data_IF_992804355382
#
_entry.id   IF_992804355382
#
_cell.length_a   1.000
_cell.length_b   1.000
_cell.length_c   1.000
_cell.angle_alpha   90.00
_cell.angle_beta   90.00
_cell.angle_gamma   90.00
#
_symmetry.space_group_name_H-M   'P 1'
#
loop_
_entity.id
_entity.type
_entity.pdbx_description
1 polymer ?
#
# COMPACT_ATOMS: atom_id res chain seq x y z
N UNK A 1 -18.31 -13.97 -25.81
CA UNK A 1 -17.46 -14.20 -25.76
C UNK A 1 -17.31 -13.20 -23.89
N UNK A 2 -17.53 -14.28 -23.31
CA UNK A 2 -17.77 -13.32 -21.84
C UNK A 2 -16.51 -12.77 -21.41
N UNK A 3 -16.07 -11.63 -21.57
CA UNK A 3 -14.71 -10.79 -21.38
C UNK A 3 -14.49 -10.99 -19.46
N UNK A 4 -14.07 -11.87 -19.02
CA UNK A 4 -13.52 -11.56 -17.29
C UNK A 4 -13.44 -10.27 -17.18
N UNK A 5 -13.76 -9.69 -15.79
CA UNK A 5 -12.81 -8.25 -15.46
C UNK A 5 -11.83 -8.17 -15.70
N UNK A 6 -10.86 -7.15 -15.72
CA UNK A 6 -9.78 -7.06 -15.47
C UNK A 6 -9.58 -6.41 -13.89
N UNK A 7 -8.26 -7.02 -13.18
CA UNK A 7 -7.89 -6.05 -11.99
C UNK A 7 -6.83 -6.18 -11.92
N UNK A 8 -6.76 -5.03 -10.63
CA UNK A 8 -5.30 -4.51 -10.53
C UNK A 8 -5.47 -4.59 -8.35
N UNK A 9 -3.83 -4.74 -7.94
CA UNK A 9 -3.82 -4.96 -6.77
C UNK A 9 -2.86 -3.68 -5.98
N UNK A 10 -3.46 -2.88 -5.33
CA UNK A 10 -2.24 -2.05 -4.40
C UNK A 10 -2.01 -2.69 -2.85
N UNK A 11 -0.97 -2.59 -2.55
CA UNK A 11 0.06 -3.01 -1.90
C UNK A 11 0.80 -1.95 -0.81
N UNK A 12 0.44 -1.41 0.35
CA UNK A 12 1.28 -1.12 1.20
C UNK A 12 2.25 -1.90 2.36
N UNK A 13 2.92 -0.87 2.43
CA UNK A 13 4.36 -1.94 3.24
C UNK A 13 4.66 -0.75 4.30
N UNK A 14 5.06 -1.35 5.69
CA UNK A 14 5.82 -0.85 6.70
C UNK A 14 7.52 -0.95 6.54
N UNK A 15 7.79 -0.04 6.82
CA UNK A 15 9.40 0.20 7.10
C UNK A 15 9.65 0.51 8.42
N UNK A 16 10.13 -0.82 8.68
CA UNK A 16 11.00 -0.85 9.98
C UNK A 16 12.53 -0.68 10.08
N UNK A 17 12.89 -0.57 11.14
CA UNK A 17 14.29 -0.52 11.24
C UNK A 17 14.45 -1.99 12.39
N UNK A 18 15.44 -2.74 11.27
CA UNK A 18 16.06 -4.39 11.36
C UNK A 18 15.79 -4.86 13.06
N UNK A 19 16.74 -3.65 13.78
CA UNK A 19 16.89 -4.10 14.84
C UNK A 19 16.39 -4.24 15.95
N UNK A 20 15.36 -2.86 15.76
CA UNK A 20 14.53 -2.77 16.78
C UNK A 20 12.97 -2.68 16.65
N UNK A 21 12.48 -3.07 15.21
CA UNK A 21 11.35 -3.24 14.42
C UNK A 21 10.16 -2.02 15.12
N UNK A 22 10.75 -1.11 15.03
CA UNK A 22 10.42 0.49 15.20
C UNK A 22 9.89 0.82 13.72
N UNK A 23 9.13 1.65 13.43
CA UNK A 23 8.58 1.98 12.12
C UNK A 23 10.24 3.18 11.86
N UNK A 24 10.16 2.98 10.78
CA UNK A 24 11.07 3.90 10.53
C UNK A 24 11.03 5.03 9.22
N UNK A 25 11.34 6.41 9.08
CA UNK A 25 10.94 7.43 8.09
C UNK A 25 11.48 7.83 7.10
N UNK A 26 11.90 6.98 5.69
CA UNK A 26 13.02 6.68 4.61
C UNK A 26 12.16 6.47 3.41
N UNK A 27 11.16 5.98 3.66
CA UNK A 27 9.68 5.74 2.28
C UNK A 27 10.52 6.66 1.42
N UNK A 28 11.09 8.08 0.89
CA UNK A 28 11.59 8.63 -0.19
C UNK A 28 13.18 8.04 -0.43
N UNK A 29 13.64 7.58 -0.02
CA UNK A 29 15.08 6.66 0.01
C UNK A 29 14.80 5.38 -0.41
N UNK A 30 13.65 4.84 -0.11
CA UNK A 30 13.72 3.78 -0.47
C UNK A 30 12.62 3.63 -1.66
N UNK A 31 11.89 4.36 -2.19
CA UNK A 31 11.33 5.16 -3.35
C UNK A 31 12.47 5.34 -4.32
N UNK A 32 13.21 6.11 -4.28
CA UNK A 32 14.49 6.61 -4.96
C UNK A 32 15.49 5.32 -5.33
N UNK A 33 15.80 4.41 -4.28
CA UNK A 33 16.14 2.98 -4.83
C UNK A 33 15.40 1.67 -5.57
N UNK A 34 14.37 2.19 -5.62
CA UNK A 34 13.04 1.04 -6.36
C UNK A 34 12.99 1.54 -7.48
N UNK A 35 13.41 2.76 -7.78
CA UNK A 35 13.02 3.83 -9.35
C UNK A 35 14.50 3.05 -10.32
N UNK A 36 15.53 2.83 -9.59
CA UNK A 36 16.83 2.66 -10.41
C UNK A 36 16.31 0.95 -11.16
N UNK A 37 15.89 0.31 -10.08
CA UNK A 37 15.41 -1.16 -10.62
C UNK A 37 13.92 -0.92 -11.99
N UNK A 38 13.39 0.28 -11.96
CA UNK A 38 12.49 0.51 -12.73
C UNK A 38 10.79 -0.30 -12.24
N UNK A 39 10.72 0.75 -10.68
CA UNK A 39 9.59 0.30 -10.11
C UNK A 39 9.49 1.57 -9.72
N UNK A 40 8.22 2.57 -9.84
CA UNK A 40 7.71 3.95 -8.94
C UNK A 40 7.10 3.30 -7.89
N UNK A 41 7.39 3.28 -6.25
CA UNK A 41 7.34 2.91 -5.35
C UNK A 41 6.11 4.72 -4.89
N UNK A 42 4.93 4.61 -4.51
CA UNK A 42 4.27 5.72 -4.08
C UNK A 42 4.57 5.93 -2.78
N UNK A 43 4.49 7.25 -2.67
CA UNK A 43 4.93 7.50 -1.29
C UNK A 43 3.22 7.61 -0.49
N UNK A 44 3.40 6.99 1.37
CA UNK A 44 2.18 7.52 1.71
C UNK A 44 2.51 8.18 2.55
N UNK A 45 1.21 8.57 3.37
CA UNK A 45 0.80 9.88 4.52
C UNK A 45 1.79 10.05 5.44
N UNK A 46 2.26 8.28 6.16
CA UNK A 46 3.81 8.34 6.81
C UNK A 46 4.40 8.04 6.03
N UNK A 47 5.83 8.75 6.24
CA UNK A 47 7.09 8.83 5.42
C UNK A 47 7.89 6.82 6.23
N UNK A 48 6.71 6.55 7.31
CA UNK A 48 7.73 4.73 7.15
C UNK A 48 7.08 3.37 6.69
N UNK A 49 5.64 4.45 5.52
CA UNK A 49 5.56 3.32 4.60
C UNK A 49 5.74 3.74 2.73
N UNK A 50 5.65 2.90 2.02
CA UNK A 50 5.58 2.51 0.56
C UNK A 50 4.57 2.05 0.18
N UNK A 51 3.77 2.04 -1.10
CA UNK A 51 3.10 1.41 -1.89
C UNK A 51 3.20 0.84 -3.09
N UNK A 52 3.20 -0.04 -3.59
CA UNK A 52 2.90 -0.96 -4.45
C UNK A 52 2.09 -0.83 -5.64
N UNK A 53 1.67 -0.81 -6.75
CA UNK A 53 0.54 -0.76 -7.64
C UNK A 53 1.35 -1.92 -8.95
N UNK A 54 -0.12 -2.53 -9.30
CA UNK A 54 0.20 -3.55 -10.13
C UNK A 54 -0.37 -2.80 -11.12
N UNK A 55 0.07 -3.12 -13.09
CA UNK A 55 -0.54 -2.95 -13.63
C UNK A 55 -2.38 -4.03 -14.21
N UNK A 56 -2.62 -3.07 -14.59
CA UNK A 56 -4.18 -4.04 -15.26
C UNK A 56 -3.66 -5.07 -15.67
N UNK A 57 -4.39 -6.20 -14.83
CA UNK A 57 -4.14 -7.85 -14.92
C UNK A 57 -5.57 -8.65 -15.99
N UNK A 58 -5.28 -8.70 -16.89
CA UNK A 58 -6.70 -10.14 -16.90
C UNK A 58 -6.41 -11.59 -16.61
N UNK A 59 -5.34 -12.33 -16.02
CA UNK A 59 -4.92 -13.61 -15.79
C UNK A 59 -4.54 -13.49 -14.00
N UNK A 60 -4.96 -14.36 -12.97
CA UNK A 60 -4.49 -14.48 -11.59
C UNK A 60 -2.77 -14.72 -11.79
N UNK A 61 -2.42 -15.37 -13.11
CA UNK A 61 -1.02 -15.75 -13.41
C UNK A 61 -0.24 -14.48 -13.41
N UNK A 62 -0.86 -13.38 -14.53
CA UNK A 62 -0.22 -12.37 -14.53
C UNK A 62 0.13 -11.51 -13.42
N UNK A 63 -0.79 -11.75 -12.18
CA UNK A 63 -1.12 -10.48 -11.44
C UNK A 63 -0.20 -11.13 -10.20
N UNK A 64 0.22 -12.77 -9.93
CA UNK A 64 0.70 -13.11 -9.20
C UNK A 64 2.38 -13.21 -9.63
N UNK A 65 2.63 -13.06 -11.07
CA UNK A 65 3.72 -12.56 -11.35
C UNK A 65 4.35 -11.36 -10.72
N UNK A 66 3.16 -10.30 -11.59
CA UNK A 66 3.84 -8.74 -10.81
C UNK A 66 4.17 -8.54 -9.29
N UNK A 67 2.47 -9.13 -8.46
CA UNK A 67 2.92 -8.87 -6.69
C UNK A 67 4.28 -9.56 -6.43
N UNK A 68 5.09 -10.48 -6.87
CA UNK A 68 6.33 -11.19 -6.92
C UNK A 68 7.69 -10.37 -6.96
N UNK A 69 7.36 -9.66 -8.15
CA UNK A 69 8.31 -8.71 -8.92
C UNK A 69 8.10 -7.26 -8.17
N UNK A 70 6.97 -6.67 -7.88
CA UNK A 70 7.30 -5.23 -7.29
C UNK A 70 7.41 -6.25 -5.90
N UNK A 71 7.01 -6.54 -4.90
CA UNK A 71 7.52 -7.49 -3.25
C UNK A 71 9.18 -7.62 -3.24
N UNK A 72 9.77 -8.00 -4.55
CA UNK A 72 10.84 -8.34 -4.61
C UNK A 72 11.93 -6.98 -4.31
N UNK A 73 11.42 -5.97 -5.27
CA UNK A 73 11.83 -4.91 -5.82
C UNK A 73 11.70 -3.98 -4.61
N UNK A 74 10.87 -4.08 -3.81
CA UNK A 74 10.51 -2.71 -2.50
C UNK A 74 11.58 -3.31 -1.65
N UNK A 75 11.22 -4.90 -1.76
CA UNK A 75 12.40 -5.47 -0.31
C UNK A 75 13.95 -4.96 -0.29
N UNK A 76 14.22 -5.41 -1.56
CA UNK A 76 15.61 -4.96 -1.96
C UNK A 76 15.89 -3.72 -1.65
N UNK A 77 14.84 -2.85 -2.21
CA UNK A 77 15.07 -1.01 -1.98
C UNK A 77 15.06 -0.59 -0.36
N UNK A 78 14.59 -1.47 0.21
CA UNK A 78 14.27 -1.27 1.84
C UNK A 78 15.27 -1.69 2.26
N UNK A 79 16.06 -3.05 2.28
CA UNK A 79 17.19 -3.07 2.68
C UNK A 79 18.84 -2.61 2.30
N UNK A 80 18.69 -1.94 0.78
CA UNK A 80 19.77 -0.75 0.45
C UNK A 80 19.17 0.40 1.03
N UNK A 81 18.00 0.51 1.54
CA UNK A 81 17.49 1.92 2.12
C UNK A 81 18.33 1.78 4.37
N UNK A 82 18.82 1.05 4.26
CA UNK A 82 18.82 0.18 5.76
C UNK A 82 17.72 0.24 6.52
N UNK A 83 16.35 -0.13 5.94
CA UNK A 83 15.47 -0.49 6.12
C UNK A 83 15.29 -2.23 6.36
N UNK A 84 14.26 -2.30 6.83
CA UNK A 84 12.99 -3.64 6.39
C UNK A 84 11.70 -3.49 6.34
N UNK A 85 11.33 -4.03 4.78
CA UNK A 85 9.72 -3.74 4.35
C UNK A 85 8.89 -5.02 4.77
N UNK A 86 7.96 -4.37 5.67
CA UNK A 86 7.03 -5.46 6.16
C UNK A 86 5.60 -5.32 5.68
N UNK A 87 5.20 -6.80 5.26
CA UNK A 87 3.77 -6.57 4.89
C UNK A 87 2.93 -6.40 6.27
N UNK A 88 2.42 -6.23 6.37
CA UNK A 88 1.28 -6.44 8.36
C UNK A 88 0.28 -5.10 7.65
N UNK A 89 -0.95 -5.09 8.63
CA UNK A 89 -1.97 -4.45 8.87
C UNK A 89 -1.80 -3.71 9.79
N UNK A 90 -1.00 -3.84 11.29
CA UNK A 90 -0.69 -3.17 11.73
C UNK A 90 0.99 -3.42 12.22
N UNK A 91 1.19 -1.94 12.35
CA UNK A 91 2.86 -1.97 12.90
C UNK A 91 3.01 -2.51 14.56
N UNK A 92 4.03 -4.08 14.56
CA UNK A 92 4.52 -4.47 15.78
C UNK A 92 4.29 -3.61 16.88
N UNK A 93 4.99 -2.49 16.86
CA UNK A 93 5.46 -1.09 17.40
C UNK A 93 5.05 -0.45 16.95
N UNK A 94 4.39 0.68 17.87
CA UNK A 94 3.45 1.96 17.87
C UNK A 94 4.80 2.73 18.09
N UNK A 95 5.10 4.17 17.34
CA UNK A 95 5.29 5.32 18.15
C UNK A 95 4.72 6.01 18.63
N UNK A 96 4.79 7.34 19.34
CA UNK A 96 4.31 8.11 19.83
C UNK A 96 2.83 9.09 18.92
N UNK A 97 3.87 8.82 17.70
CA UNK A 97 3.38 9.80 16.53
C UNK A 97 4.12 9.44 15.17
N UNK A 98 3.31 8.79 14.11
CA UNK A 98 4.01 8.61 12.57
C UNK A 98 4.57 9.98 12.19
N UNK A 99 5.83 10.13 11.31
CA UNK A 99 5.78 11.62 11.08
C UNK A 99 5.67 11.05 9.51
N UNK A 100 4.87 12.28 9.07
CA UNK A 100 4.27 12.79 7.87
C UNK A 100 4.87 13.34 6.93
N UNK A 101 5.14 12.20 6.09
CA UNK A 101 5.88 12.19 4.02
C UNK A 101 5.38 13.77 4.32
N UNK A 102 6.76 14.33 3.77
CA UNK A 102 6.91 16.11 3.25
C UNK A 102 6.62 16.44 1.86
N UNK A 103 5.20 16.65 1.67
CA UNK A 103 4.48 16.86 0.25
C UNK A 103 3.69 17.67 0.84
N UNK A 104 3.61 18.55 -0.34
CA UNK A 104 2.52 19.66 -0.15
C UNK A 104 0.66 19.34 0.23
N UNK A 105 0.64 17.76 -0.65
CA UNK A 105 -0.91 16.79 -0.43
C UNK A 105 -0.70 16.98 1.48
N UNK A 106 0.07 16.12 1.57
CA UNK A 106 0.37 15.47 2.87
C UNK A 106 0.11 16.07 4.41
N UNK A 107 0.70 17.74 4.07
CA UNK A 107 0.98 18.75 4.87
C UNK A 107 -0.34 19.23 5.40
N UNK A 108 -1.37 19.38 3.73
CA UNK A 108 -2.61 19.92 4.12
C UNK A 108 -3.07 18.95 4.80
N UNK A 109 -3.10 17.63 4.46
CA UNK A 109 -3.71 16.28 5.47
C UNK A 109 -3.77 16.44 6.74
N UNK A 110 -2.32 16.70 7.11
CA UNK A 110 -2.03 16.56 8.35
C UNK A 110 -2.42 18.13 9.12
N UNK A 111 -2.27 19.73 8.56
CA UNK A 111 -3.11 20.27 9.15
C UNK A 111 -4.32 20.41 9.59
N UNK A 112 -5.26 19.21 8.05
CA UNK A 112 -6.55 19.38 8.56
C UNK A 112 -7.22 18.29 9.19
N UNK A 113 -6.47 17.28 9.77
CA UNK A 113 -6.80 16.17 10.11
C UNK A 113 -5.82 15.72 11.77
N UNK A 114 -5.19 16.88 11.89
CA UNK A 114 -4.31 16.91 13.34
C UNK A 114 -4.08 15.36 13.47
N UNK A 115 -4.38 14.98 14.94
CA UNK A 115 -3.88 14.03 15.27
C UNK A 115 -4.05 12.56 14.53
N UNK A 116 -5.17 12.46 14.12
CA UNK A 116 -5.35 11.32 13.50
C UNK A 116 -4.77 10.78 12.25
N UNK A 117 -4.16 11.86 11.29
CA UNK A 117 -3.39 12.19 10.30
C UNK A 117 -1.83 11.58 10.90
N UNK A 118 -1.64 12.04 12.56
CA UNK A 118 -0.33 11.19 13.05
C UNK A 118 -0.46 10.31 13.79
N UNK A 119 -1.46 9.60 13.99
CA UNK A 119 -1.52 8.18 14.27
C UNK A 119 -1.96 6.95 13.40
N UNK A 120 -1.79 7.41 12.16
CA UNK A 120 -2.47 6.65 10.73
C UNK A 120 -0.76 5.73 10.38
N UNK A 121 -1.32 4.18 10.64
CA UNK A 121 0.13 3.61 10.62
C UNK A 121 -0.48 2.19 10.05
N UNK A 122 -1.80 2.13 10.09
CA UNK A 122 -2.54 1.09 8.74
C UNK A 122 -1.79 0.81 7.68
N UNK A 123 -1.92 -0.75 7.15
CA UNK A 123 -0.84 -0.55 5.59
C UNK A 123 -2.08 -1.71 5.22
N UNK A 124 -2.76 -1.16 4.19
CA UNK A 124 -3.72 -2.10 3.17
C UNK A 124 -3.69 -2.29 2.34
N UNK A 125 -4.25 -3.00 1.33
CA UNK A 125 -4.31 -4.02 0.42
C UNK A 125 -5.35 -4.21 -0.36
N UNK A 126 -5.39 -3.04 -1.16
CA UNK A 126 -6.34 -2.86 -2.50
C UNK A 126 -6.95 -3.71 -3.61
N UNK A 127 -7.96 -4.30 -3.70
CA UNK A 127 -7.78 -5.34 -5.16
C UNK A 127 -8.76 -4.09 -5.62
N UNK A 128 -8.36 -3.81 -6.80
CA UNK A 128 -9.52 -2.92 -8.13
C UNK A 128 -9.98 -4.56 -8.96
N UNK A 129 -11.03 -4.08 -9.13
CA UNK A 129 -11.87 -5.29 -10.30
C UNK A 129 -12.35 -4.06 -11.03
N UNK A 130 -12.58 -4.19 -12.90
CA UNK A 130 -13.28 -3.58 -13.11
C UNK A 130 -14.19 -3.59 -13.41
N UNK A 131 -15.50 -2.72 -13.52
CA UNK A 131 -16.68 -2.97 -13.60
C UNK A 131 -17.28 -2.01 -15.05
N UNK A 132 -17.94 -2.52 -15.92
CA UNK A 132 -18.79 -1.69 -17.22
C UNK A 132 -19.16 -0.83 -17.19
N UNK A 133 -19.76 -0.36 -16.01
CA UNK A 133 -20.46 0.71 -15.72
C UNK A 133 -20.82 1.05 -14.01
N UNK A 134 -21.23 2.05 -13.40
CA UNK A 134 -21.59 2.88 -11.91
C UNK A 134 -22.67 1.75 -11.88
N UNK A 135 -23.94 1.57 -12.46
CA UNK A 135 -25.02 1.23 -11.66
C UNK A 135 -24.56 -0.65 -11.47
N UNK A 136 -23.51 -0.83 -12.46
CA UNK A 136 -22.78 -2.46 -12.21
C UNK A 136 -21.83 -2.33 -10.81
N UNK A 137 -21.21 -0.93 -10.29
CA UNK A 137 -20.29 -0.84 -9.27
C UNK A 137 -20.84 -0.66 -8.15
N UNK A 138 -22.36 -0.33 -8.09
CA UNK A 138 -23.92 -0.15 -7.38
C UNK A 138 -23.71 -1.52 -6.74
N UNK A 139 -24.55 -2.14 -7.93
CA UNK A 139 -25.55 -3.31 -7.73
C UNK A 139 -24.18 -4.67 -6.83
N UNK A 140 -23.07 -4.82 -7.53
CA UNK A 140 -22.08 -5.34 -6.60
C UNK A 140 -21.64 -5.10 -5.50
N UNK A 141 -21.51 -3.54 -4.89
CA UNK A 141 -20.69 -3.36 -3.89
C UNK A 141 -22.27 -3.89 -2.85
N UNK A 142 -23.45 -3.75 -3.13
CA UNK A 142 -24.90 -3.71 -2.62
C UNK A 142 -24.71 -5.33 -1.93
N UNK A 143 -24.50 -6.57 -2.87
CA UNK A 143 -24.68 -7.83 -3.12
C UNK A 143 -23.62 -8.38 -2.36
N UNK A 144 -21.75 -7.65 -2.17
CA UNK A 144 -21.14 -8.06 -1.47
C UNK A 144 -21.01 -7.63 -0.33
N UNK A 145 -22.03 -6.58 0.29
CA UNK A 145 -21.85 -6.08 1.60
C UNK A 145 -22.87 -7.55 2.89
N UNK A 146 -23.33 -8.11 2.19
CA UNK A 146 -23.84 -8.97 3.47
C UNK A 146 -23.04 -10.49 3.32
N UNK A 147 -21.95 -10.81 2.39
CA UNK A 147 -21.26 -11.86 2.54
C UNK A 147 -19.76 -11.23 3.17
N UNK A 148 -19.36 -10.02 3.04
CA UNK A 148 -17.98 -9.45 4.11
C UNK A 148 -18.40 -9.64 5.53
N UNK A 149 -18.79 -10.35 6.13
CA UNK A 149 -18.56 -10.83 7.24
C UNK A 149 -17.71 -11.38 8.31
N UNK A 150 -16.70 -11.72 7.23
CA UNK A 150 -15.19 -12.08 7.52
C UNK A 150 -14.07 -11.18 7.55
N UNK A 151 -14.97 -9.84 7.58
CA UNK A 151 -13.77 -8.70 7.33
C UNK A 151 -13.92 -7.82 8.59
N UNK A 152 -14.61 -8.14 9.72
CA UNK A 152 -15.43 -7.68 10.98
C UNK A 152 -15.41 -8.47 12.03
N UNK A 153 -14.63 -9.71 12.17
CA UNK A 153 -13.89 -10.28 13.15
C UNK A 153 -12.25 -10.10 13.66
#
# INVERSE_FOLDING_TARGET
MTSHPTFGVEEEFLLIDPHSGAPLPVNRLVAEQAERSGVDLQLELTSCQVETATEVCDSPTQLSGQLRRLRRVAADAADAAGARLLAVGLPPTLPEHFPVTDTPRYRQIASRFGMIAREQGISGCHVHVAVPDRDAAIRVSTDCVPGCRCCWA
#
